data_IF_149588820453
#
_entry.id   IF_149588820453
#
_cell.length_a   1.000
_cell.length_b   1.000
_cell.length_c   1.000
_cell.angle_alpha   90.00
_cell.angle_beta   90.00
_cell.angle_gamma   90.00
#
_symmetry.space_group_name_H-M   'P 1'
#
loop_
_entity.id
_entity.type
_entity.pdbx_description
1 polymer ?
#
# COMPACT_ATOMS: atom_id res chain seq x y z
N UNK A 1 -29.63 -41.70 47.26
CA UNK A 1 -29.57 -42.66 46.42
C UNK A 1 -30.09 -43.13 45.12
N UNK A 2 -29.67 -43.89 44.15
CA UNK A 2 -29.74 -44.34 42.80
C UNK A 2 -29.00 -42.95 41.89
N UNK A 3 -28.41 -43.84 40.99
CA UNK A 3 -28.25 -43.03 39.51
C UNK A 3 -29.14 -43.38 38.89
N UNK A 4 -28.33 -42.85 37.27
CA UNK A 4 -28.24 -43.97 36.23
C UNK A 4 -27.43 -43.36 35.42
N UNK A 5 -26.67 -44.52 34.55
CA UNK A 5 -25.45 -44.78 33.48
C UNK A 5 -25.44 -44.29 32.06
N UNK A 6 -24.33 -43.12 31.78
CA UNK A 6 -23.59 -43.28 30.66
C UNK A 6 -24.09 -44.49 29.63
N UNK A 7 -23.95 -44.56 28.28
CA UNK A 7 -22.72 -43.78 27.63
C UNK A 7 -23.23 -42.85 25.91
N UNK A 8 -22.53 -42.96 24.44
CA UNK A 8 -21.55 -43.18 24.90
C UNK A 8 -20.82 -41.86 24.37
N UNK A 9 -19.63 -42.04 23.17
CA UNK A 9 -18.71 -40.80 22.63
C UNK A 9 -18.96 -40.87 21.66
N UNK A 10 -18.80 -39.61 20.64
CA UNK A 10 -19.34 -39.32 19.30
C UNK A 10 -18.43 -38.61 18.65
N UNK A 11 -17.65 -39.01 18.02
CA UNK A 11 -15.87 -38.12 17.49
C UNK A 11 -16.46 -37.51 15.75
N UNK A 12 -17.08 -36.42 15.71
CA UNK A 12 -17.02 -35.74 14.67
C UNK A 12 -16.31 -34.93 14.03
N UNK A 13 -15.31 -35.17 13.23
CA UNK A 13 -14.61 -34.51 12.82
C UNK A 13 -14.90 -33.17 11.77
N UNK A 14 -14.53 -32.67 12.17
CA UNK A 14 -14.80 -30.94 11.37
C UNK A 14 -13.69 -29.85 11.73
N UNK A 15 -12.63 -29.83 10.70
CA UNK A 15 -11.92 -28.86 10.90
C UNK A 15 -12.43 -27.44 10.01
N UNK A 16 -12.96 -26.47 11.64
CA UNK A 16 -12.76 -24.87 10.81
C UNK A 16 -11.59 -24.83 11.02
N UNK A 17 -11.85 -23.97 9.07
CA UNK A 17 -10.64 -23.59 8.98
C UNK A 17 -10.63 -22.23 9.77
N UNK A 18 -9.35 -21.90 10.73
CA UNK A 18 -9.20 -21.10 10.97
C UNK A 18 -9.82 -19.38 9.67
N UNK A 19 -10.22 -18.50 10.28
CA UNK A 19 -10.38 -17.55 9.27
C UNK A 19 -9.23 -16.89 9.12
N UNK A 20 -8.82 -16.56 7.91
CA UNK A 20 -7.44 -15.81 7.07
C UNK A 20 -6.97 -14.85 7.93
N UNK A 21 -5.66 -14.99 8.53
CA UNK A 21 -5.30 -14.71 9.38
C UNK A 21 -5.16 -12.66 9.88
N UNK A 22 -5.80 -12.14 10.78
CA UNK A 22 -5.92 -10.96 10.59
C UNK A 22 -4.89 -10.63 9.95
N UNK A 23 -5.28 -9.30 8.83
CA UNK A 23 -4.43 -8.23 8.15
C UNK A 23 -3.33 -7.87 8.95
N UNK A 24 -3.29 -6.96 10.46
CA UNK A 24 -2.95 -6.81 10.94
C UNK A 24 -1.25 -7.67 11.57
N UNK A 25 -1.60 -8.85 12.31
CA UNK A 25 -1.19 -9.91 12.43
C UNK A 25 -0.30 -10.46 11.14
N UNK A 26 -0.70 -10.33 9.78
CA UNK A 26 0.36 -10.76 9.12
C UNK A 26 1.11 -9.32 8.86
N UNK A 27 0.48 -8.12 8.45
CA UNK A 27 1.23 -7.12 8.08
C UNK A 27 2.75 -6.82 8.92
N UNK A 28 2.26 -6.93 10.54
CA UNK A 28 2.86 -6.81 12.02
C UNK A 28 4.43 -7.80 11.72
N UNK A 29 3.84 -9.42 11.65
CA UNK A 29 4.36 -10.53 11.57
C UNK A 29 5.86 -10.34 10.54
N UNK A 30 5.40 -10.45 9.52
CA UNK A 30 6.28 -10.86 8.11
C UNK A 30 6.76 -9.28 7.46
N UNK A 31 6.13 -8.27 6.80
CA UNK A 31 5.93 -7.01 5.94
C UNK A 31 6.67 -5.93 6.70
N UNK A 32 6.15 -5.54 8.12
CA UNK A 32 6.64 -4.39 8.61
C UNK A 32 7.76 -4.63 9.93
N UNK A 33 7.96 -6.09 10.13
CA UNK A 33 8.96 -6.42 11.32
C UNK A 33 9.90 -5.52 11.11
N UNK A 34 10.75 -4.90 12.18
CA UNK A 34 12.24 -4.47 12.23
C UNK A 34 12.55 -5.32 13.26
N UNK A 35 14.01 -5.37 13.27
CA UNK A 35 14.97 -6.09 13.97
C UNK A 35 15.35 -4.61 14.59
N UNK A 36 15.60 -4.43 15.76
CA UNK A 36 16.48 -3.42 16.37
C UNK A 36 17.90 -3.86 16.39
N UNK A 37 18.50 -2.81 16.35
CA UNK A 37 20.36 -3.08 16.23
C UNK A 37 20.69 -2.07 17.14
N UNK A 38 20.37 -0.37 17.40
CA UNK A 38 20.78 0.31 18.58
C UNK A 38 19.75 1.49 18.03
N UNK A 39 20.29 2.12 19.61
CA UNK A 39 19.01 3.24 19.53
C UNK A 39 18.94 3.92 18.13
N UNK A 40 17.53 4.19 17.89
CA UNK A 40 17.39 4.69 16.74
C UNK A 40 17.67 4.36 15.67
N UNK A 41 18.30 2.85 15.42
CA UNK A 41 18.90 2.07 13.90
C UNK A 41 18.34 0.44 13.92
N UNK A 42 17.66 0.40 13.02
CA UNK A 42 16.46 -0.45 12.84
C UNK A 42 16.83 -1.17 11.48
N UNK A 43 16.81 -2.93 11.16
CA UNK A 43 17.02 -3.28 9.88
C UNK A 43 15.69 -4.43 9.66
N UNK A 44 15.23 -4.24 8.25
CA UNK A 44 14.61 -4.80 7.62
C UNK A 44 15.48 -6.35 7.19
N UNK A 45 14.13 -7.04 6.93
CA UNK A 45 15.40 -8.29 6.07
C UNK A 45 14.34 -9.30 4.65
N UNK A 46 12.74 -9.12 5.04
CA UNK A 46 12.03 -9.56 4.23
C UNK A 46 10.95 -8.63 3.47
N UNK A 47 11.37 -8.90 2.18
CA UNK A 47 10.98 -8.04 0.98
C UNK A 47 9.76 -8.76 0.19
N UNK A 48 8.62 -8.15 -0.32
CA UNK A 48 8.05 -8.21 -0.96
C UNK A 48 8.70 -8.00 -2.23
N UNK A 49 8.43 -8.50 -2.98
CA UNK A 49 9.19 -8.25 -4.59
C UNK A 49 8.47 -8.52 -5.53
N UNK A 50 7.76 -7.24 -6.49
CA UNK A 50 7.13 -7.04 -7.74
C UNK A 50 7.60 -7.27 -8.77
N UNK A 51 6.77 -7.56 -9.70
CA UNK A 51 7.40 -8.07 -11.14
C UNK A 51 8.93 -7.72 -11.63
N UNK A 52 8.86 -6.38 -11.25
CA UNK A 52 9.86 -5.25 -11.84
C UNK A 52 11.84 -5.85 -11.16
N UNK A 53 10.99 -6.85 -10.30
CA UNK A 53 12.12 -6.95 -9.00
C UNK A 53 13.28 -6.20 -8.42
N UNK A 54 12.58 -5.28 -7.85
CA UNK A 54 12.97 -4.02 -6.76
C UNK A 54 12.11 -4.08 -6.10
N UNK A 55 12.83 -3.39 -4.63
CA UNK A 55 11.98 -3.45 -3.17
C UNK A 55 10.77 -2.35 -3.56
N UNK A 56 9.64 -3.18 -3.15
CA UNK A 56 8.27 -2.11 -2.79
C UNK A 56 8.32 -1.27 -2.35
N UNK A 57 7.91 0.45 -2.57
CA UNK A 57 7.79 1.24 -2.22
C UNK A 57 7.40 1.88 -0.71
N UNK A 58 5.91 1.15 -1.19
CA UNK A 58 5.18 1.01 -0.18
C UNK A 58 5.92 0.27 1.52
N UNK A 59 6.50 -1.13 1.12
CA UNK A 59 7.08 -1.35 2.11
C UNK A 59 8.12 -0.73 2.78
N UNK A 60 8.90 0.11 2.05
CA UNK A 60 9.53 0.64 2.39
C UNK A 60 9.59 2.10 3.30
N UNK A 61 8.27 2.69 2.68
CA UNK A 61 7.86 3.69 3.35
C UNK A 61 6.99 3.06 4.80
N UNK A 62 6.55 2.26 4.86
CA UNK A 62 5.61 1.29 6.20
C UNK A 62 6.89 0.52 6.77
N UNK A 63 7.79 0.05 7.10
CA UNK A 63 9.12 0.16 7.88
C UNK A 63 9.68 1.40 8.24
N UNK A 64 9.93 2.37 7.51
CA UNK A 64 10.27 3.75 7.97
C UNK A 64 9.58 4.31 8.80
N UNK A 65 8.25 4.26 9.23
CA UNK A 65 7.20 4.79 9.58
C UNK A 65 7.17 4.05 10.49
N UNK A 66 7.48 2.35 10.61
CA UNK A 66 7.83 1.82 12.27
C UNK A 66 9.00 2.55 12.91
N UNK A 67 10.11 2.80 12.10
CA UNK A 67 11.46 3.12 12.43
C UNK A 67 11.50 4.21 13.23
N UNK A 68 10.10 5.02 12.63
CA UNK A 68 10.14 6.66 13.44
C UNK A 68 8.88 6.28 14.10
N UNK A 69 8.25 6.05 14.42
CA UNK A 69 7.27 5.81 15.96
C UNK A 69 7.71 4.69 17.06
N UNK A 70 8.98 3.50 16.75
CA UNK A 70 9.40 3.57 17.55
C UNK A 70 11.12 4.10 18.61
N UNK A 71 10.43 5.28 17.45
CA UNK A 71 11.69 6.15 18.15
C UNK A 71 11.19 7.73 18.52
N UNK A 72 10.03 7.60 18.74
CA UNK A 72 9.19 8.56 19.14
C UNK A 72 8.84 8.02 21.08
N UNK A 73 8.01 9.30 21.86
CA UNK A 73 6.96 8.96 23.12
C UNK A 73 5.75 8.14 22.16
N UNK A 74 4.90 7.35 23.18
CA UNK A 74 3.99 6.69 23.22
C UNK A 74 2.90 7.65 22.94
N UNK A 75 2.64 8.30 23.07
CA UNK A 75 1.49 9.65 23.84
C UNK A 75 1.82 10.59 22.28
N UNK A 76 2.19 10.72 21.53
CA UNK A 76 2.27 10.96 20.01
C UNK A 76 1.74 9.81 19.03
N UNK A 77 1.20 10.55 17.78
CA UNK A 77 0.62 10.10 17.00
C UNK A 77 1.04 10.79 15.50
N UNK A 78 1.37 9.48 14.37
CA UNK A 78 1.46 10.06 13.45
C UNK A 78 0.69 10.97 12.34
N UNK A 79 0.92 12.29 11.67
CA UNK A 79 -0.09 13.15 11.15
C UNK A 79 0.12 13.73 10.19
N UNK A 80 1.64 13.60 9.28
CA UNK A 80 2.51 14.12 8.08
C UNK A 80 3.42 12.88 8.41
N UNK A 81 3.76 12.65 6.72
CA UNK A 81 5.03 12.33 6.21
C UNK A 81 5.22 12.64 5.03
N UNK A 82 6.57 12.96 4.84
CA UNK A 82 7.01 13.66 3.41
C UNK A 82 8.67 12.71 3.21
N UNK A 83 8.12 11.74 1.82
CA UNK A 83 9.54 11.33 1.60
C UNK A 83 10.07 11.20 0.57
N UNK A 84 11.26 10.94 -0.22
CA UNK A 84 12.02 10.24 -1.81
C UNK A 84 12.61 9.33 -1.75
N UNK A 85 12.23 8.50 -2.95
CA UNK A 85 12.97 7.50 -3.36
C UNK A 85 14.18 8.02 -4.37
N UNK A 86 15.19 8.02 -3.58
CA UNK A 86 16.35 8.16 -4.04
C UNK A 86 16.93 6.94 -5.23
N UNK A 87 16.93 5.86 -4.88
CA UNK A 87 17.44 5.04 -5.97
C UNK A 87 16.94 3.23 -5.84
N UNK A 88 16.65 3.39 -6.60
CA UNK A 88 16.50 1.53 -6.50
C UNK A 88 17.26 0.82 -5.42
N UNK A 89 16.09 -0.01 -4.87
CA UNK A 89 17.20 -0.76 -3.75
C UNK A 89 17.26 -2.43 -4.25
N UNK A 90 18.06 -3.24 -4.09
CA UNK A 90 18.02 -4.45 -4.45
C UNK A 90 17.29 -5.57 -3.10
N UNK A 91 16.19 -6.40 -3.18
CA UNK A 91 15.62 -6.94 -2.33
C UNK A 91 16.67 -8.27 -1.53
N UNK A 92 17.30 -8.57 -2.27
CA UNK A 92 18.55 -9.13 -1.51
C UNK A 92 19.39 -9.14 -0.46
N UNK A 93 19.24 -7.74 -0.38
CA UNK A 93 19.97 -6.43 0.48
C UNK A 93 19.48 -5.71 1.43
N UNK A 94 19.64 -5.91 3.07
CA UNK A 94 19.26 -5.78 4.24
C UNK A 94 19.25 -4.24 4.06
N UNK A 95 18.09 -3.42 4.36
CA UNK A 95 17.75 -1.95 4.03
C UNK A 95 17.91 -1.82 5.87
N UNK A 96 19.08 -0.90 6.23
CA UNK A 96 19.26 -0.20 7.42
C UNK A 96 18.74 0.87 7.71
N UNK A 97 17.45 1.03 8.75
CA UNK A 97 16.52 2.78 8.95
C UNK A 97 17.21 3.25 10.62
N UNK A 98 17.98 4.13 9.70
CA UNK A 98 18.83 5.53 10.78
C UNK A 98 17.38 6.38 11.21
N UNK A 99 17.33 6.70 12.00
CA UNK A 99 16.28 7.57 12.34
C UNK A 99 17.22 8.58 13.44
N UNK A 100 17.07 9.86 12.64
CA UNK A 100 17.19 11.42 13.54
C UNK A 100 16.00 12.23 14.51
N UNK A 101 15.93 11.62 15.49
CA UNK A 101 15.53 12.92 16.14
C UNK A 101 15.61 14.14 15.95
N UNK A 102 14.92 14.88 14.81
CA UNK A 102 15.03 16.43 14.52
C UNK A 102 14.43 17.05 15.71
N UNK A 103 13.05 16.96 16.27
CA UNK A 103 12.30 17.94 16.92
C UNK A 103 11.56 16.89 17.97
N UNK A 104 11.49 17.23 19.39
CA UNK A 104 11.04 16.38 20.15
C UNK A 104 10.78 17.59 20.97
N UNK A 105 9.49 18.28 21.11
CA UNK A 105 8.66 19.19 21.82
C UNK A 105 7.49 19.03 22.81
N UNK A 106 6.89 19.16 23.67
CA UNK A 106 5.36 19.41 24.18
C UNK A 106 4.53 18.49 23.27
N UNK A 107 4.28 18.86 22.40
CA UNK A 107 3.16 18.27 21.41
C UNK A 107 3.45 17.69 19.58
N UNK A 108 4.79 17.87 19.86
CA UNK A 108 4.95 17.20 18.27
C UNK A 108 6.36 16.64 18.51
N UNK A 109 6.75 15.73 17.93
CA UNK A 109 7.65 14.88 17.44
C UNK A 109 8.11 15.00 16.10
N UNK A 110 9.56 15.62 15.52
CA UNK A 110 9.55 15.14 14.02
C UNK A 110 11.01 14.31 13.86
N UNK A 111 10.66 13.13 13.33
CA UNK A 111 12.09 12.66 12.90
C UNK A 111 12.42 12.25 11.24
N UNK A 112 13.42 12.68 11.27
CA UNK A 112 14.34 12.18 10.12
C UNK A 112 14.52 10.63 10.00
N UNK A 113 14.13 10.12 8.93
CA UNK A 113 14.96 8.47 8.46
C UNK A 113 14.98 8.70 7.38
N UNK A 114 16.53 7.72 6.74
CA UNK A 114 17.36 7.51 6.01
C UNK A 114 17.09 5.48 5.77
N UNK A 115 16.68 5.67 4.72
CA UNK A 115 16.65 3.81 4.56
C UNK A 115 17.86 3.58 3.49
N UNK A 116 18.87 2.67 4.03
CA UNK A 116 20.37 3.10 3.57
C UNK A 116 20.40 1.17 3.86
N UNK A 117 20.51 0.36 2.01
CA UNK A 117 21.71 -0.58 2.19
C UNK A 117 22.88 -0.22 1.89
N UNK A 118 23.94 -1.00 2.11
CA UNK A 118 25.15 -0.56 2.48
C UNK A 118 25.58 0.40 2.53
N UNK A 119 24.64 1.24 3.24
CA UNK A 119 25.62 2.85 3.79
C UNK A 119 24.58 3.97 2.75
N UNK A 120 24.71 3.76 1.35
CA UNK A 120 24.06 4.05 0.50
C UNK A 120 22.28 4.79 0.54
N UNK A 121 21.78 5.31 0.76
CA UNK A 121 20.25 5.74 0.92
C UNK A 121 19.55 5.63 -0.12
N UNK A 122 18.58 4.89 -0.32
CA UNK A 122 17.50 4.42 -1.03
C UNK A 122 16.31 5.51 -1.09
N UNK A 123 16.20 5.40 0.25
CA UNK A 123 15.02 6.32 0.62
C UNK A 123 15.29 7.41 1.74
N UNK A 124 14.62 8.58 1.62
CA UNK A 124 14.71 9.38 2.72
C UNK A 124 13.28 9.94 3.06
N UNK A 125 13.15 9.97 4.37
CA UNK A 125 11.81 10.58 4.72
C UNK A 125 11.73 11.90 5.93
N UNK A 126 10.88 12.03 5.95
CA UNK A 126 10.62 12.88 7.32
C UNK A 126 8.84 13.16 7.38
N UNK A 127 8.77 12.18 8.92
CA UNK A 127 7.81 12.05 9.82
C UNK A 127 7.39 13.03 10.78
N UNK A 128 6.20 13.38 10.73
CA UNK A 128 5.52 14.29 12.04
C UNK A 128 4.52 13.40 13.04
N UNK A 129 4.80 13.69 14.17
CA UNK A 129 3.57 13.25 15.10
C UNK A 129 3.48 14.49 15.81
N UNK A 130 1.92 14.00 16.43
CA UNK A 130 1.55 15.28 17.42
C UNK A 130 0.79 14.56 18.42
N UNK A 131 0.62 15.05 19.90
CA UNK A 131 -0.23 14.09 20.78
C UNK A 131 -2.03 14.61 20.55
N UNK A 132 -2.48 13.55 20.97
CA UNK A 132 -4.36 13.96 20.85
C UNK A 132 -4.57 15.09 21.30
N UNK A 133 -5.18 16.16 20.85
CA UNK A 133 -5.87 17.13 21.44
C UNK A 133 -7.23 17.51 20.88
N UNK A 134 -8.13 18.04 21.53
CA UNK A 134 -9.33 18.74 20.96
C UNK A 134 -9.48 19.93 19.93
N UNK A 135 -9.95 19.56 18.90
CA UNK A 135 -9.85 20.83 17.79
C UNK A 135 -11.39 20.86 18.16
N UNK A 136 -11.72 22.56 18.13
CA UNK A 136 -12.77 23.29 18.03
C UNK A 136 -12.98 23.63 16.44
N UNK A 137 -12.72 23.50 15.38
CA UNK A 137 -12.43 23.16 14.09
C UNK A 137 -12.57 21.58 13.04
N UNK A 138 -13.63 21.18 12.77
CA UNK A 138 -13.31 20.14 12.05
C UNK A 138 -14.60 20.27 10.55
N UNK A 139 -13.77 20.17 9.90
CA UNK A 139 -14.22 20.02 8.41
C UNK A 139 -13.85 18.76 7.48
N UNK A 140 -14.03 18.22 6.32
CA UNK A 140 -13.81 17.73 5.24
C UNK A 140 -14.45 17.83 3.99
N UNK A 141 -13.87 17.22 2.96
CA UNK A 141 -14.73 16.93 1.83
C UNK A 141 -15.79 15.71 2.04
N UNK A 142 -16.79 16.43 0.89
CA UNK A 142 -18.00 15.09 1.04
C UNK A 142 -17.31 14.22 0.74
N UNK A 143 -17.48 11.93 0.61
CA UNK A 143 -17.02 11.07 -0.32
C UNK A 143 -17.88 11.55 -1.44
N UNK A 144 -17.41 10.72 -2.58
CA UNK A 144 -17.89 10.58 -3.80
C UNK A 144 -18.89 9.00 -3.48
N UNK A 145 -20.26 9.62 -4.05
CA UNK A 145 -20.93 8.26 -4.73
C UNK A 145 -20.34 7.96 -5.71
N UNK A 146 -20.10 6.48 -4.84
CA UNK A 146 -19.33 5.27 -5.47
C UNK A 146 -20.52 3.82 -5.19
N UNK A 147 -20.39 2.46 -6.22
CA UNK A 147 -21.18 1.34 -5.88
C UNK A 147 -20.66 0.92 -4.63
N UNK A 148 -20.92 -0.08 -4.08
CA UNK A 148 -20.66 -0.71 -2.30
C UNK A 148 -19.78 -1.67 -3.09
N UNK A 149 -18.61 -2.15 -2.21
CA UNK A 149 -17.67 -3.42 -2.57
C UNK A 149 -18.12 -4.45 -2.87
N UNK A 150 -19.42 -4.67 -2.42
CA UNK A 150 -20.17 -6.12 -3.07
C UNK A 150 -20.69 -6.31 -4.03
N UNK A 151 -20.25 -5.08 -4.92
CA UNK A 151 -20.82 -4.97 -6.16
C UNK A 151 -19.89 -4.75 -7.35
N UNK A 152 -18.74 -4.23 -6.68
CA UNK A 152 -17.63 -4.34 -7.41
C UNK A 152 -16.96 -6.06 -8.01
N UNK A 153 -16.28 -5.74 -9.08
CA UNK A 153 -15.57 -7.17 -9.34
C UNK A 153 -14.16 -6.90 -8.82
N UNK A 154 -13.67 -8.13 -7.90
CA UNK A 154 -12.40 -8.31 -7.57
C UNK A 154 -11.53 -8.33 -8.61
N UNK A 155 -9.89 -8.38 -8.17
CA UNK A 155 -9.11 -8.73 -9.24
C UNK A 155 -9.36 -9.89 -9.64
N UNK A 156 -9.54 -11.03 -9.53
CA UNK A 156 -9.35 -12.73 -9.43
C UNK A 156 -10.51 -12.38 -11.03
N UNK A 157 -11.67 -11.86 -10.90
CA UNK A 157 -13.10 -11.94 -11.50
C UNK A 157 -12.23 -10.69 -12.77
N UNK A 158 -12.06 -9.98 -12.75
CA UNK A 158 -11.49 -8.86 -13.80
C UNK A 158 -10.43 -8.90 -14.37
N UNK A 159 -9.35 -9.95 -13.76
CA UNK A 159 -8.36 -10.56 -14.65
C UNK A 159 -8.93 -11.54 -15.26
N UNK A 160 -10.41 -12.14 -15.28
CA UNK A 160 -10.85 -13.52 -15.97
C UNK A 160 -11.49 -12.84 -17.26
N UNK A 161 -12.18 -11.59 -16.72
CA UNK A 161 -12.85 -10.48 -18.01
C UNK A 161 -11.67 -10.06 -19.09
N UNK A 162 -10.70 -9.73 -18.50
CA UNK A 162 -9.79 -9.25 -19.72
C UNK A 162 -9.78 -10.37 -20.48
N UNK A 163 -9.77 -11.26 -20.00
CA UNK A 163 -8.72 -12.87 -20.53
C UNK A 163 -9.80 -13.60 -21.86
N UNK A 164 -11.01 -12.71 -21.55
CA UNK A 164 -11.83 -13.52 -22.28
C UNK A 164 -11.72 -12.37 -23.39
N UNK A 165 -11.87 -11.35 -23.67
CA UNK A 165 -11.18 -10.50 -24.39
C UNK A 165 -10.81 -10.75 -25.86
N UNK A 166 -11.72 -11.15 -27.07
CA UNK A 166 -10.50 -11.38 -28.21
C UNK A 166 -9.85 -10.63 -28.43
N UNK A 167 -9.85 -9.43 -27.87
CA UNK A 167 -8.78 -8.05 -28.59
C UNK A 167 -8.01 -8.16 -27.92
N UNK A 168 -7.80 -8.85 -26.78
CA UNK A 168 -7.02 -8.66 -25.47
C UNK A 168 -5.54 -8.95 -26.61
N UNK A 169 -3.97 -7.79 -26.42
CA UNK A 169 -3.06 -7.90 -27.39
C UNK A 169 -2.41 -8.99 -26.61
N UNK A 170 -1.47 -10.42 -27.34
CA UNK A 170 -1.14 -11.53 -27.18
C UNK A 170 -0.21 -11.27 -25.79
N UNK A 171 0.62 -10.05 -25.57
CA UNK A 171 1.72 -10.15 -24.36
C UNK A 171 0.66 -9.95 -22.99
N UNK A 172 -0.72 -9.89 -23.66
CA UNK A 172 -1.42 -9.35 -21.60
C UNK A 172 -1.84 -10.89 -21.04
N UNK A 173 -2.43 -11.95 -21.62
CA UNK A 173 -2.65 -13.47 -21.50
C UNK A 173 -1.62 -13.58 -20.02
N UNK A 174 0.06 -13.69 -20.54
CA UNK A 174 1.11 -13.94 -19.58
C UNK A 174 1.29 -13.05 -18.48
N UNK A 175 1.07 -11.78 -19.08
CA UNK A 175 1.34 -10.70 -17.74
C UNK A 175 0.00 -10.63 -16.32
N UNK A 176 -1.12 -11.14 -16.83
CA UNK A 176 -2.56 -11.15 -15.67
C UNK A 176 -2.49 -12.56 -15.22
N UNK A 177 -2.48 -13.56 -15.99
CA UNK A 177 -1.82 -14.69 -14.95
C UNK A 177 -0.58 -14.47 -14.17
N UNK A 178 0.33 -14.07 -14.45
CA UNK A 178 1.40 -13.55 -13.51
C UNK A 178 0.57 -12.28 -12.44
N UNK A 179 0.00 -11.45 -12.96
CA UNK A 179 -1.15 -10.95 -11.15
C UNK A 179 -1.78 -11.74 -10.96
N UNK A 180 -2.60 -12.46 -11.19
CA UNK A 180 -3.32 -13.56 -10.40
C UNK A 180 -2.87 -14.51 -9.49
N UNK A 181 -1.92 -15.22 -9.94
CA UNK A 181 -0.60 -15.88 -8.99
C UNK A 181 -0.13 -15.34 -7.90
N UNK A 182 -0.39 -14.04 -7.53
CA UNK A 182 -0.02 -13.27 -6.36
C UNK A 182 -0.75 -12.91 -5.55
N UNK A 183 -0.64 -13.33 -4.40
CA UNK A 183 -1.47 -13.42 -3.11
C UNK A 183 -0.49 -11.62 -3.10
N UNK A 184 -1.74 -10.65 -2.61
CA UNK A 184 -1.32 -8.98 -2.44
C UNK A 184 -2.42 -9.32 -1.17
N UNK A 185 -1.55 -8.46 0.40
CA UNK A 185 -2.33 -8.12 1.37
C UNK A 185 -2.95 -6.82 1.48
N UNK A 186 -3.30 -6.46 0.49
CA UNK A 186 -4.29 -5.31 0.09
C UNK A 186 -5.40 -6.20 -1.00
N UNK A 187 -6.51 -5.84 -0.88
CA UNK A 187 -7.56 -6.05 -1.73
C UNK A 187 -8.11 -4.91 -2.30
N UNK A 188 -8.08 -5.11 -3.97
CA UNK A 188 -8.16 -3.53 -4.84
C UNK A 188 -9.08 -4.21 -5.85
N UNK A 189 -10.31 -3.42 -6.18
CA UNK A 189 -11.58 -3.45 -7.16
C UNK A 189 -11.51 -2.18 -7.73
N UNK A 190 -11.39 -1.94 -9.01
CA UNK A 190 -11.36 -0.57 -9.21
C UNK A 190 -12.95 -0.33 -9.63
N UNK A 191 -13.14 0.88 -9.23
CA UNK A 191 -14.57 1.07 -9.62
C UNK A 191 -15.21 1.22 -11.01
N UNK A 192 -13.86 1.56 -12.01
CA UNK A 192 -14.70 1.93 -13.23
C UNK A 192 -13.32 1.38 -14.11
N UNK A 193 -12.79 0.21 -14.08
CA UNK A 193 -12.00 -0.36 -14.98
C UNK A 193 -12.07 -0.25 -16.48
N UNK A 194 -11.14 -0.18 -17.37
CA UNK A 194 -11.21 0.08 -18.07
C UNK A 194 -10.91 -0.99 -19.17
N UNK A 195 -11.12 -1.49 -20.42
CA UNK A 195 -10.25 -2.70 -20.84
C UNK A 195 -9.39 -2.47 -21.85
N UNK A 196 -8.72 -3.29 -21.45
CA UNK A 196 -6.93 -3.24 -21.75
C UNK A 196 -6.57 -3.12 -23.49
N UNK A 197 -7.75 -3.35 -24.18
CA UNK A 197 -7.60 -3.75 -25.41
C UNK A 197 -8.02 -2.29 -26.19
N UNK A 198 -8.75 -1.53 -25.40
CA UNK A 198 -9.44 0.09 -25.74
C UNK A 198 -8.89 1.03 -24.62
N UNK A 199 -7.60 1.41 -24.49
CA UNK A 199 -7.08 2.26 -23.85
C UNK A 199 -7.34 3.72 -24.54
N UNK A 200 -8.28 4.40 -24.18
CA UNK A 200 -8.82 5.72 -25.11
C UNK A 200 -8.66 6.93 -23.98
N UNK A 201 -8.92 8.12 -24.31
CA UNK A 201 -8.48 8.83 -23.37
C UNK A 201 -9.82 9.22 -22.55
N UNK A 202 -9.33 9.17 -21.09
CA UNK A 202 -10.38 9.58 -20.18
C UNK A 202 -10.13 10.50 -19.26
N UNK A 203 -10.79 10.97 -18.48
CA UNK A 203 -10.80 12.08 -17.63
C UNK A 203 -9.48 11.64 -16.17
N UNK A 204 -8.48 12.29 -16.53
CA UNK A 204 -7.39 12.06 -15.28
C UNK A 204 -7.72 11.63 -13.50
N UNK A 205 -9.18 11.14 -13.68
CA UNK A 205 -9.41 10.29 -12.43
C UNK A 205 -9.74 9.13 -12.52
N UNK A 206 -9.45 8.43 -11.31
CA UNK A 206 -9.22 6.75 -11.02
C UNK A 206 -9.72 6.86 -10.02
N UNK A 207 -10.74 5.73 -9.60
CA UNK A 207 -11.34 5.37 -8.45
C UNK A 207 -11.33 4.01 -8.12
N UNK A 208 -10.37 3.56 -7.25
CA UNK A 208 -10.49 2.00 -6.48
C UNK A 208 -11.28 1.71 -5.27
N UNK A 209 -12.21 1.00 -4.68
CA UNK A 209 -12.39 0.40 -3.59
C UNK A 209 -10.49 -0.40 -3.24
N UNK A 210 -9.84 -0.10 -2.38
CA UNK A 210 -9.37 -0.14 -1.12
C UNK A 210 -9.97 0.50 0.06
N UNK A 211 -10.48 -0.38 0.91
CA UNK A 211 -11.06 0.66 1.93
C UNK A 211 -11.17 2.42 1.95
N UNK A 212 -11.52 2.68 1.09
CA UNK A 212 -12.10 3.69 0.18
C UNK A 212 -10.96 4.53 0.03
N UNK A 213 -10.58 4.43 -1.62
CA UNK A 213 -9.11 6.03 -2.41
C UNK A 213 -9.86 6.47 -4.00
N UNK A 214 -9.59 7.60 -3.08
CA UNK A 214 -9.86 8.44 -4.74
C UNK A 214 -8.12 8.99 -5.41
N UNK A 215 -8.63 8.88 -6.90
CA UNK A 215 -7.06 9.90 -6.69
C UNK A 215 -7.41 10.84 -8.04
N UNK A 216 -6.77 11.76 -8.06
CA UNK A 216 -6.96 12.55 -9.05
C UNK A 216 -5.26 12.99 -9.75
N UNK A 217 -5.10 13.01 -10.99
CA UNK A 217 -3.82 13.57 -11.63
C UNK A 217 -3.99 14.64 -12.21
N UNK A 218 -3.84 15.88 -11.60
CA UNK A 218 -4.10 17.56 -12.04
C UNK A 218 -2.91 17.64 -13.26
N UNK A 219 -1.71 16.98 -12.98
CA UNK A 219 -0.48 17.55 -13.93
C UNK A 219 0.55 16.19 -14.30
N UNK A 220 0.78 16.53 -15.90
CA UNK A 220 1.47 15.48 -16.23
C UNK A 220 2.69 15.91 -17.65
N UNK A 221 3.50 16.31 -17.25
CA UNK A 221 4.67 16.73 -18.60
C UNK A 221 6.24 16.69 -17.99
N UNK A 222 6.97 16.53 -19.21
CA UNK A 222 8.09 16.65 -18.65
C UNK A 222 8.83 15.24 -18.48
N UNK A 223 8.19 14.39 -18.62
CA UNK A 223 8.50 12.81 -18.17
C UNK A 223 8.29 12.75 -17.00
N UNK A 224 7.06 13.63 -15.96
CA UNK A 224 6.80 13.41 -14.81
C UNK A 224 5.04 13.22 -14.99
N UNK A 225 4.29 13.08 -13.65
CA UNK A 225 3.00 13.07 -13.67
C UNK A 225 3.00 13.02 -11.71
N UNK A 226 1.83 14.46 -11.34
CA UNK A 226 1.47 13.98 -9.86
C UNK A 226 0.13 13.46 -10.08
N UNK A 227 0.17 13.16 -8.97
CA UNK A 227 -1.17 12.17 -8.67
C UNK A 227 -1.80 12.63 -6.60
N UNK A 228 -2.43 13.23 -6.86
CA UNK A 228 -3.41 13.36 -5.54
C UNK A 228 -4.44 12.22 -4.75
N UNK A 229 -3.94 11.76 -3.57
CA UNK A 229 -4.98 10.46 -3.38
C UNK A 229 -5.75 10.99 -2.15
N UNK A 230 -6.99 10.75 -1.79
CA UNK A 230 -7.76 10.66 -1.25
C UNK A 230 -8.04 9.78 -0.28
N UNK A 231 -7.92 8.82 0.97
CA UNK A 231 -8.51 7.79 1.64
C UNK A 231 -9.71 8.06 2.50
N UNK A 232 -10.68 7.39 2.43
CA UNK A 232 -12.13 7.33 2.94
C UNK A 232 -12.00 6.35 3.86
N UNK A 233 -12.57 6.45 5.02
CA UNK A 233 -13.59 5.21 5.96
C UNK A 233 -14.94 5.14 5.17
N UNK A 234 -15.31 3.82 5.54
CA UNK A 234 -16.84 3.29 4.89
C UNK A 234 -17.75 4.44 5.43
N UNK A 235 -18.02 4.89 6.29
CA UNK A 235 -18.77 5.86 6.75
C UNK A 235 -18.33 7.47 6.24
N UNK A 236 -17.63 7.42 5.25
CA UNK A 236 -17.29 8.53 4.62
C UNK A 236 -16.40 9.56 5.18
N UNK A 237 -15.71 9.38 6.20
CA UNK A 237 -14.62 10.03 6.90
C UNK A 237 -13.18 10.14 6.16
N UNK A 238 -13.01 10.93 6.19
CA UNK A 238 -11.73 11.47 5.25
C UNK A 238 -10.38 10.78 6.23
N UNK A 239 -9.65 9.55 5.90
CA UNK A 239 -8.76 8.83 7.00
C UNK A 239 -7.31 9.58 6.88
N UNK A 240 -7.02 9.73 5.40
CA UNK A 240 -5.79 10.52 5.15
C UNK A 240 -5.77 11.00 3.82
N UNK A 241 -5.00 11.69 3.41
CA UNK A 241 -4.55 12.28 2.29
C UNK A 241 -2.89 12.24 1.49
N UNK A 242 -2.86 12.02 0.51
CA UNK A 242 -1.29 11.45 -0.21
C UNK A 242 -1.31 12.61 -1.52
N UNK A 243 0.02 12.59 -1.66
CA UNK A 243 0.48 13.30 -3.01
C UNK A 243 1.70 12.80 -3.68
N UNK A 244 1.70 12.57 -4.93
CA UNK A 244 2.99 11.53 -5.05
C UNK A 244 3.43 12.17 -6.79
N UNK A 245 4.44 12.75 -7.03
CA UNK A 245 4.98 12.56 -8.08
C UNK A 245 5.74 11.47 -8.70
N UNK A 246 5.48 11.02 -9.89
CA UNK A 246 5.96 9.78 -10.86
C UNK A 246 6.83 10.01 -12.02
N UNK A 247 8.04 9.13 -11.85
CA UNK A 247 8.88 9.53 -13.50
C UNK A 247 8.11 8.62 -14.75
N UNK A 248 7.82 9.31 -15.70
CA UNK A 248 6.95 8.31 -16.48
C UNK A 248 7.66 8.45 -17.92
N UNK A 249 8.48 7.12 -18.03
CA UNK A 249 8.95 6.97 -18.79
C UNK A 249 8.40 6.17 -19.79
N UNK A 250 7.76 6.66 -21.49
CA UNK A 250 7.49 6.52 -22.66
C UNK A 250 8.91 6.06 -23.53
N UNK A 251 8.97 4.60 -24.02
CA UNK A 251 9.75 4.48 -25.27
C UNK A 251 9.36 5.38 -26.34
N UNK A 252 10.17 5.92 -26.97
CA UNK A 252 9.56 6.45 -28.72
C UNK A 252 9.33 5.69 -29.42
N UNK A 253 7.81 5.63 -29.54
CA UNK A 253 7.27 4.54 -30.85
C UNK A 253 7.64 5.06 -32.30
N UNK A 254 8.86 4.32 -32.68
CA UNK A 254 9.63 4.65 -33.97
C UNK A 254 7.61 4.58 -35.17
N UNK A 255 8.15 5.74 -35.92
CA UNK A 255 6.81 5.84 -36.73
C UNK A 255 8.12 5.28 -38.14
N UNK A 256 7.95 4.06 -38.76
CA UNK A 256 8.54 3.58 -39.74
C UNK A 256 7.30 4.77 -40.71
N UNK A 257 7.80 5.90 -40.97
CA UNK A 257 7.41 6.91 -41.88
C UNK A 257 7.61 5.64 -43.51
N UNK A 258 6.61 4.51 -44.07
CA UNK A 258 7.08 4.75 -45.46
C UNK A 258 6.19 5.95 -46.73
N UNK A 259 7.28 6.02 -47.15
CA UNK A 259 7.57 6.73 -47.75
C UNK A 259 7.37 5.54 -49.30
#
# INVERSE_FOLDING_TARGET
>A
MSSPQTPEDGQGRGGRGDPPGDLRSVLVTSVLNLELLDKDLFRGRHYWVPASKRLFGGQIVGQALVAAAKSVSEDVHMHSLHCYFVRAGDPKVPVLYQVERAQTGSSFSVCSVKAMPHGKPIFICQASFQQAQPSPLQHQLSMPTVPPPEELLDSEALIDQYLRDPNLRKRYPVLLNKIAAREVPIEIKPVNPSALSQLQRMEPKQMFWVRLYEFKSPWATGSRGLVHGLLWHRDGVVAVTCAQEGVIRVKPQVSESRL
#
